data_IF_487359602782
#
_entry.id   IF_487359602782
#
_cell.length_a   1.000
_cell.length_b   1.000
_cell.length_c   1.000
_cell.angle_alpha   90.00
_cell.angle_beta   90.00
_cell.angle_gamma   90.00
#
_symmetry.space_group_name_H-M   'P 1'
#
loop_
_entity.id
_entity.type
_entity.pdbx_description
1 polymer ?
#
# COMPACT_ATOMS: atom_id res chain seq x y z
N UNK A 1 37.92 -15.17 -8.15
CA UNK A 1 36.86 -14.40 -9.63
C UNK A 1 37.18 -15.12 -10.95
N UNK A 2 36.14 -14.73 -11.65
CA UNK A 2 35.95 -15.43 -13.38
C UNK A 2 37.45 -14.46 -13.77
N UNK A 3 37.88 -15.29 -14.92
CA UNK A 3 39.26 -15.01 -15.26
C UNK A 3 38.78 -14.71 -16.95
N UNK A 4 39.24 -13.54 -17.89
CA UNK A 4 38.81 -13.36 -19.09
C UNK A 4 39.96 -12.68 -19.53
N UNK A 5 40.28 -12.33 -20.77
CA UNK A 5 41.12 -11.32 -21.60
C UNK A 5 40.63 -9.70 -21.65
N UNK A 6 41.54 -8.83 -21.49
CA UNK A 6 41.33 -7.16 -22.02
C UNK A 6 40.56 -7.36 -22.84
N UNK A 7 39.53 -5.88 -23.43
CA UNK A 7 38.49 -5.85 -24.48
C UNK A 7 39.14 -4.46 -24.98
N UNK A 8 39.11 -5.16 -26.55
CA UNK A 8 39.16 -3.51 -27.21
C UNK A 8 38.32 -2.68 -27.16
N UNK A 9 37.24 -2.74 -26.26
CA UNK A 9 36.15 -1.71 -26.36
C UNK A 9 35.93 -0.30 -26.02
N UNK A 10 35.62 0.66 -26.37
CA UNK A 10 35.84 1.93 -26.07
C UNK A 10 34.61 2.25 -24.55
N UNK A 11 34.88 1.73 -23.59
CA UNK A 11 33.69 2.54 -22.42
C UNK A 11 32.79 3.26 -23.02
N UNK A 12 33.46 4.27 -23.90
CA UNK A 12 32.24 5.22 -24.25
C UNK A 12 31.16 4.45 -24.99
N UNK A 13 31.23 2.93 -25.60
CA UNK A 13 30.58 2.94 -26.02
C UNK A 13 29.36 1.64 -25.65
N UNK A 14 29.96 1.40 -24.28
CA UNK A 14 29.57 0.88 -22.99
C UNK A 14 28.42 1.31 -22.31
N UNK A 15 26.87 1.36 -22.10
CA UNK A 15 26.25 1.43 -21.69
C UNK A 15 25.90 0.67 -20.28
N UNK A 16 25.91 1.23 -18.77
CA UNK A 16 26.20 0.97 -17.91
C UNK A 16 25.09 0.69 -16.69
N UNK A 17 24.74 -0.03 -15.83
CA UNK A 17 24.07 -0.05 -14.91
C UNK A 17 24.69 0.45 -13.78
N UNK A 18 24.11 1.55 -13.52
CA UNK A 18 25.10 2.49 -12.26
C UNK A 18 24.25 2.23 -11.03
N UNK A 19 22.99 2.24 -10.76
CA UNK A 19 22.20 2.02 -9.69
C UNK A 19 21.07 1.29 -10.18
N UNK A 20 20.20 0.88 -9.31
CA UNK A 20 19.14 0.12 -9.51
C UNK A 20 18.64 0.06 -7.75
N UNK A 21 16.78 0.53 -7.98
CA UNK A 21 16.34 0.51 -6.76
C UNK A 21 14.79 -0.57 -6.99
N UNK A 22 14.34 -1.02 -6.17
CA UNK A 22 12.59 -1.48 -5.87
C UNK A 22 11.99 -1.20 -5.26
N UNK A 23 10.53 -1.02 -5.11
CA UNK A 23 9.26 -1.32 -3.89
C UNK A 23 8.66 -2.21 -4.08
N UNK A 24 8.65 -3.27 -3.69
CA UNK A 24 7.90 -4.39 -3.27
C UNK A 24 7.07 -5.09 -2.84
N UNK A 25 7.25 -6.43 -2.53
CA UNK A 25 6.41 -7.02 -1.45
C UNK A 25 7.14 -7.36 -0.10
N UNK A 26 8.83 -7.30 -0.30
CA UNK A 26 9.31 -7.72 0.70
C UNK A 26 10.42 -6.19 1.06
N UNK A 27 9.21 -4.66 0.42
CA UNK A 27 9.60 -3.38 0.77
C UNK A 27 11.17 -3.05 -0.33
N UNK A 28 12.37 -3.11 0.09
CA UNK A 28 13.71 -2.73 -0.82
C UNK A 28 14.12 -3.90 -1.18
N UNK A 29 15.05 -3.64 -2.66
CA UNK A 29 15.97 -4.94 -2.68
C UNK A 29 16.79 -5.35 -1.79
N UNK A 30 17.01 -4.57 -1.19
CA UNK A 30 17.86 -5.32 0.05
C UNK A 30 17.37 -6.16 0.83
N UNK A 31 16.05 -5.90 1.33
CA UNK A 31 15.23 -6.49 2.01
C UNK A 31 14.97 -7.50 1.98
N UNK A 32 13.72 -7.76 0.34
CA UNK A 32 13.68 -8.67 -0.60
C UNK A 32 15.10 -9.96 -1.03
N UNK A 33 16.25 -9.24 -1.35
CA UNK A 33 17.18 -10.12 -1.41
C UNK A 33 17.55 -10.68 -0.13
N UNK A 34 17.70 -10.36 1.22
CA UNK A 34 17.91 -11.23 1.94
C UNK A 34 17.01 -12.34 2.08
N UNK A 35 15.91 -12.08 2.12
CA UNK A 35 14.45 -12.91 2.05
C UNK A 35 14.69 -14.15 0.81
N UNK A 36 14.94 -13.39 -0.51
CA UNK A 36 14.94 -14.52 -1.28
C UNK A 36 16.02 -15.68 -1.42
N UNK A 37 17.63 -14.86 -0.41
CA UNK A 37 18.82 -16.24 -0.50
C UNK A 37 18.65 -16.54 0.74
N UNK A 38 18.72 -16.23 1.68
CA UNK A 38 18.49 -16.32 3.00
C UNK A 38 17.49 -17.38 4.03
N UNK A 39 15.84 -17.09 3.34
CA UNK A 39 15.07 -17.14 4.01
C UNK A 39 14.54 -16.26 5.13
N UNK A 40 15.51 -15.52 6.03
CA UNK A 40 15.62 -14.76 7.27
C UNK A 40 16.12 -13.77 6.93
N UNK A 41 15.67 -12.42 7.66
CA UNK A 41 15.49 -10.88 7.53
C UNK A 41 16.89 -11.08 8.30
N UNK A 42 17.87 -9.96 8.11
CA UNK A 42 19.30 -9.36 9.18
C UNK A 42 18.46 -8.85 10.38
N UNK A 43 18.93 -8.53 11.01
CA UNK A 43 18.73 -7.32 12.04
C UNK A 43 18.44 -5.77 11.06
N UNK A 44 19.61 -5.32 10.57
CA UNK A 44 19.24 -4.26 9.63
C UNK A 44 17.90 -4.28 8.74
N UNK A 45 17.49 -5.47 7.95
CA UNK A 45 16.05 -5.67 7.55
C UNK A 45 14.97 -5.88 8.10
N UNK A 46 15.33 -6.25 9.38
CA UNK A 46 14.09 -5.97 10.18
C UNK A 46 13.71 -4.57 10.22
N UNK A 47 14.74 -3.86 10.67
CA UNK A 47 14.63 -2.55 11.63
C UNK A 47 13.98 -1.48 10.12
N UNK A 48 14.61 -1.73 8.82
CA UNK A 48 14.34 -1.25 7.60
C UNK A 48 12.70 -1.49 7.70
N UNK A 49 12.41 -2.67 7.93
CA UNK A 49 10.76 -3.15 7.68
C UNK A 49 10.05 -2.16 8.42
N UNK A 50 10.33 -2.58 9.95
CA UNK A 50 9.76 -2.17 10.74
C UNK A 50 9.54 -0.64 10.74
N UNK A 51 10.57 0.05 10.05
CA UNK A 51 10.57 1.82 9.96
C UNK A 51 9.41 1.92 8.82
N UNK A 52 9.48 1.23 8.01
CA UNK A 52 9.20 1.59 6.37
C UNK A 52 7.41 1.20 6.49
N UNK A 53 6.68 0.10 7.47
CA UNK A 53 5.46 -0.25 7.79
C UNK A 53 5.00 0.41 9.12
N UNK A 54 6.00 1.20 9.50
CA UNK A 54 5.25 2.40 10.54
C UNK A 54 5.35 1.67 12.01
N UNK A 55 6.14 0.70 12.31
CA UNK A 55 5.82 -0.17 13.65
C UNK A 55 6.96 0.77 14.42
N UNK A 56 7.62 1.35 13.89
CA UNK A 56 8.71 2.02 14.70
C UNK A 56 9.14 3.23 13.93
N UNK A 57 9.77 4.17 14.90
CA UNK A 57 9.96 5.92 14.37
C UNK A 57 10.84 5.95 15.23
N UNK A 58 11.69 7.06 14.48
CA UNK A 58 12.78 7.53 15.38
C UNK A 58 12.31 9.09 16.34
N UNK A 59 12.69 9.38 17.55
CA UNK A 59 12.17 10.80 18.18
C UNK A 59 13.69 11.17 18.88
N UNK A 60 13.75 12.20 19.39
CA UNK A 60 15.08 13.18 19.29
C UNK A 60 14.78 12.80 20.90
N UNK A 61 13.16 13.30 21.39
CA UNK A 61 12.43 13.81 22.78
C UNK A 61 11.74 12.59 23.23
N UNK A 62 11.36 11.93 24.38
CA UNK A 62 12.54 12.31 25.18
C UNK A 62 14.08 11.85 25.75
N UNK A 63 14.37 11.15 24.57
CA UNK A 63 15.70 10.59 24.46
C UNK A 63 16.03 9.93 22.89
N UNK A 64 16.47 10.51 22.29
CA UNK A 64 17.33 10.26 20.85
C UNK A 64 17.00 8.65 20.70
N UNK A 65 16.41 7.85 19.86
CA UNK A 65 16.13 6.29 19.77
C UNK A 65 15.16 6.32 18.98
N UNK A 66 15.01 4.71 18.86
CA UNK A 66 13.57 4.55 18.06
C UNK A 66 12.54 4.18 19.44
N UNK A 67 11.18 4.84 18.94
CA UNK A 67 10.12 4.46 19.49
C UNK A 67 9.05 3.54 18.81
N UNK A 68 8.78 2.50 19.83
CA UNK A 68 7.39 2.05 19.53
C UNK A 68 6.45 2.90 18.72
N UNK A 69 5.68 3.21 17.40
CA UNK A 69 4.32 3.87 17.14
C UNK A 69 2.96 3.63 17.49
N UNK A 70 3.05 2.60 18.46
CA UNK A 70 1.44 2.89 18.48
C UNK A 70 1.57 2.79 20.40
N UNK A 71 2.54 2.23 21.37
CA UNK A 71 3.06 2.74 22.25
C UNK A 71 3.89 3.61 23.04
N UNK A 72 4.39 4.22 21.91
CA UNK A 72 5.32 5.22 22.40
C UNK A 72 6.08 5.15 23.22
N UNK A 73 7.02 3.64 23.60
CA UNK A 73 7.93 3.30 24.52
C UNK A 73 9.17 3.43 23.52
N UNK A 74 10.08 3.97 24.19
CA UNK A 74 11.59 3.48 23.89
C UNK A 74 12.35 2.24 23.70
N UNK A 75 12.27 1.95 22.17
CA UNK A 75 13.02 0.43 22.01
C UNK A 75 14.48 0.40 21.94
N UNK A 76 15.09 -0.56 22.58
CA UNK A 76 16.43 -0.67 22.34
C UNK A 76 16.77 -1.45 21.72
N UNK A 77 17.99 -1.36 20.74
CA UNK A 77 18.26 -1.46 19.65
C UNK A 77 18.77 -3.03 19.49
N UNK A 78 18.66 -3.92 20.34
CA UNK A 78 19.24 -5.43 21.00
C UNK A 78 18.10 -5.93 20.73
N UNK A 79 16.53 -5.42 21.19
CA UNK A 79 15.24 -5.63 20.93
C UNK A 79 14.47 -6.21 19.56
N UNK A 80 15.05 -5.47 18.89
CA UNK A 80 14.09 -4.92 17.53
C UNK A 80 13.98 -6.11 16.78
N UNK A 81 15.40 -7.37 17.03
CA UNK A 81 14.78 -8.52 15.98
C UNK A 81 14.14 -9.16 16.99
N UNK A 82 13.71 -9.35 18.06
CA UNK A 82 12.80 -9.93 19.30
C UNK A 82 11.23 -9.58 18.83
N UNK A 83 11.29 -8.43 19.40
CA UNK A 83 9.77 -7.56 18.73
C UNK A 83 9.17 -7.48 17.58
N UNK A 84 10.02 -7.27 16.60
CA UNK A 84 9.63 -6.85 15.65
C UNK A 84 9.42 -7.65 14.03
N UNK A 85 10.59 -8.85 14.74
CA UNK A 85 10.45 -10.07 13.17
C UNK A 85 9.06 -10.63 13.01
N UNK A 86 8.64 -11.12 13.64
CA UNK A 86 7.32 -11.75 13.32
C UNK A 86 6.60 -10.96 12.49
N UNK A 87 6.17 -10.00 13.62
CA UNK A 87 5.07 -8.78 13.09
C UNK A 87 5.64 -8.14 11.51
N UNK A 88 6.53 -8.24 11.14
CA UNK A 88 7.20 -7.70 10.26
C UNK A 88 7.18 -9.39 8.76
N UNK A 89 7.32 -10.09 8.89
CA UNK A 89 7.31 -11.09 8.44
C UNK A 89 5.50 -11.56 7.86
N UNK A 90 4.86 -11.49 8.84
CA UNK A 90 3.16 -11.31 8.83
C UNK A 90 2.50 -10.52 7.44
N UNK A 91 3.11 -9.20 7.78
CA UNK A 91 2.63 -8.09 6.47
C UNK A 91 3.50 -8.06 5.89
N UNK A 92 4.65 -8.35 5.16
CA UNK A 92 5.33 -8.57 3.85
C UNK A 92 5.50 -10.05 3.02
N UNK A 93 5.60 -9.96 2.16
CA UNK A 93 5.32 -10.72 0.76
C UNK A 93 3.93 -11.11 0.26
N UNK A 94 3.94 -12.54 -0.29
CA UNK A 94 2.29 -13.14 -0.47
C UNK A 94 1.65 -13.00 0.68
N UNK A 95 0.61 -12.48 0.57
CA UNK A 95 -0.09 -12.69 1.36
C UNK A 95 -1.75 -12.19 0.93
N UNK A 96 -3.03 -12.59 1.75
CA UNK A 96 -4.36 -12.21 1.14
C UNK A 96 -4.45 -10.68 1.15
N UNK A 97 -5.31 -10.05 0.68
CA UNK A 97 -5.69 -8.81 0.08
C UNK A 97 -6.03 -8.39 1.31
N UNK A 98 -5.34 -7.45 1.84
CA UNK A 98 -5.88 -7.09 2.82
C UNK A 98 -6.32 -5.09 2.80
N UNK A 99 -7.55 -4.79 2.83
CA UNK A 99 -8.04 -3.37 2.42
C UNK A 99 -7.11 -2.40 3.41
N UNK A 100 -6.26 -1.49 2.74
CA UNK A 100 -5.99 0.09 3.21
C UNK A 100 -6.53 0.82 2.80
N UNK A 101 -7.95 1.02 1.81
CA UNK A 101 -8.24 1.75 1.62
C UNK A 101 -9.14 2.86 2.73
N UNK A 102 -9.44 3.99 2.74
CA UNK A 102 -10.16 4.67 3.53
C UNK A 102 -11.99 4.32 3.12
N UNK A 103 -12.08 3.53 1.81
CA UNK A 103 -13.38 3.54 1.30
C UNK A 103 -13.97 1.96 1.28
N UNK A 104 -14.81 2.03 1.70
CA UNK A 104 -15.63 0.89 1.56
C UNK A 104 -15.52 -0.21 0.41
N UNK A 105 -15.02 -1.23 0.65
CA UNK A 105 -14.84 -2.18 -1.38
C UNK A 105 -16.44 -2.34 -1.55
N UNK A 106 -17.59 -2.60 -1.11
CA UNK A 106 -18.82 -2.76 -1.52
C UNK A 106 -19.07 -1.45 -2.94
N UNK A 107 -18.59 -0.82 -2.99
CA UNK A 107 -19.11 -0.27 -4.20
C UNK A 107 -17.99 0.16 -5.47
N UNK A 108 -17.21 -0.79 -5.52
CA UNK A 108 -16.25 -1.11 -6.98
C UNK A 108 -16.89 -2.86 -7.88
N UNK A 109 -17.92 -3.51 -7.06
CA UNK A 109 -18.01 -4.81 -7.67
C UNK A 109 -19.35 -4.19 -8.44
N UNK A 110 -19.40 -4.47 -10.44
CA UNK A 110 -20.82 -4.33 -10.80
C UNK A 110 -21.43 -5.68 -10.19
N UNK A 111 -22.56 -4.73 -10.06
CA UNK A 111 -24.25 -5.59 -10.05
C UNK A 111 -24.86 -4.78 -10.97
N UNK A 112 -24.91 -5.78 -12.33
CA UNK A 112 -26.15 -5.59 -13.12
C UNK A 112 -27.51 -6.02 -11.99
N UNK A 113 -28.24 -5.51 -11.80
CA UNK A 113 -29.60 -5.91 -11.64
C UNK A 113 -30.74 -5.09 -12.35
N UNK A 114 -31.68 -5.80 -12.87
CA UNK A 114 -32.96 -5.48 -13.81
C UNK A 114 -33.93 -5.19 -13.00
N UNK A 115 -34.54 -4.14 -12.33
CA UNK A 115 -35.33 -3.64 -11.47
C UNK A 115 -36.76 -3.46 -12.01
N UNK A 116 -37.94 -3.89 -11.81
CA UNK A 116 -38.95 -3.09 -12.38
C UNK A 116 -39.88 -2.60 -11.21
N UNK A 117 -39.60 -1.26 -11.20
CA UNK A 117 -40.77 -0.38 -10.17
C UNK A 117 -42.29 -0.92 -10.01
N UNK A 118 -42.94 -1.78 -9.56
CA UNK A 118 -44.02 -2.09 -9.73
C UNK A 118 -44.99 -0.96 -8.69
N UNK A 119 -44.68 0.64 -8.17
CA UNK A 119 -44.88 1.01 -7.45
C UNK A 119 -44.09 2.44 -7.33
N UNK A 120 -44.92 3.55 -7.09
CA UNK A 120 -44.74 5.30 -7.46
C UNK A 120 -43.47 5.04 -6.10
N UNK A 121 -42.54 5.83 -6.25
CA UNK A 121 -40.89 5.93 -5.65
C UNK A 121 -41.52 7.70 -5.50
N UNK A 122 -40.78 8.51 -3.99
CA UNK A 122 -40.83 9.76 -4.28
C UNK A 122 -39.32 9.88 -3.66
N UNK A 123 -38.83 10.56 -4.31
CA UNK A 123 -37.49 11.13 -4.04
C UNK A 123 -37.23 12.39 -3.89
N UNK A 124 -36.27 13.00 -2.95
CA UNK A 124 -35.87 14.33 -2.90
C UNK A 124 -35.06 15.36 -3.55
N UNK A 125 -35.69 16.70 -3.81
CA UNK A 125 -34.81 17.43 -4.94
C UNK A 125 -34.24 18.59 -4.20
N UNK A 126 -33.36 19.35 -4.67
CA UNK A 126 -32.62 20.09 -4.15
C UNK A 126 -33.07 21.54 -4.88
N UNK A 127 -33.81 21.57 -5.81
CA UNK A 127 -34.54 22.83 -6.37
C UNK A 127 -35.40 22.61 -7.03
N UNK A 128 -36.27 23.26 -7.66
CA UNK A 128 -37.55 23.38 -8.54
C UNK A 128 -37.14 23.06 -9.77
N UNK A 129 -35.61 24.04 -10.05
CA UNK A 129 -35.13 23.09 -11.58
C UNK A 129 -35.06 21.92 -11.97
N UNK A 130 -34.20 21.33 -10.65
CA UNK A 130 -33.57 19.68 -10.60
C UNK A 130 -35.31 19.15 -10.64
N UNK A 131 -36.01 18.95 -10.08
CA UNK A 131 -37.24 18.40 -10.07
C UNK A 131 -37.93 18.59 -11.53
N UNK A 132 -38.21 19.74 -12.28
CA UNK A 132 -38.37 19.92 -13.79
C UNK A 132 -37.33 18.98 -14.71
N UNK A 133 -36.32 18.94 -14.40
CA UNK A 133 -35.12 18.28 -15.43
C UNK A 133 -35.83 16.80 -15.31
N UNK A 134 -35.67 16.25 -14.71
CA UNK A 134 -36.33 14.51 -13.93
C UNK A 134 -37.34 14.36 -14.77
N UNK A 135 -38.59 15.52 -14.98
CA UNK A 135 -39.99 15.29 -15.20
C UNK A 135 -39.92 15.69 -17.01
N UNK A 136 -38.91 16.48 -17.30
CA UNK A 136 -38.10 16.37 -18.48
C UNK A 136 -37.82 15.00 -19.31
N UNK A 137 -37.16 14.48 -18.50
CA UNK A 137 -36.50 13.07 -19.14
C UNK A 137 -37.43 12.08 -19.21
N UNK A 138 -38.56 11.94 -18.20
CA UNK A 138 -39.54 10.78 -18.12
C UNK A 138 -41.02 11.42 -18.03
N UNK A 139 -41.39 12.27 -19.11
CA UNK A 139 -42.89 13.26 -18.55
C UNK A 139 -43.84 12.38 -18.50
N UNK A 140 -43.90 10.81 -19.48
CA UNK A 140 -44.83 9.69 -18.91
C UNK A 140 -45.26 9.04 -18.04
N UNK A 141 -43.80 8.58 -17.08
CA UNK A 141 -43.81 8.32 -15.45
C UNK A 141 -43.05 9.26 -14.77
N UNK A 142 -43.01 10.46 -14.86
CA UNK A 142 -42.69 11.49 -13.24
C UNK A 142 -43.53 12.24 -13.20
N UNK A 143 -43.50 12.56 -12.09
CA UNK A 143 -44.77 13.89 -11.60
C UNK A 143 -43.62 14.35 -9.97
N UNK A 144 -43.84 15.90 -10.60
CA UNK A 144 -43.28 16.62 -9.19
C UNK A 144 -44.70 17.21 -9.05
N UNK A 145 -44.43 16.88 -7.50
CA UNK A 145 -45.71 17.97 -6.64
C UNK A 145 -45.16 18.59 -5.78
#
# INVERSE_FOLDING_TARGET
APEWDDLDVDPADLVVIVGGAELGPYGSSRTRFAMEVSGELSAAGVLELAWTTGMVKWEDDPKAGWYDTETGELVPECEIVERYHDAVVERCGIREFVDDGAIDPDHASPLLVSVFLDKDFTFVVSSEADARAFVQFDPEHTVAR
#
